data_IF_446500112875
#
_entry.id   IF_446500112875
#
_cell.length_a   1.000
_cell.length_b   1.000
_cell.length_c   1.000
_cell.angle_alpha   90.00
_cell.angle_beta   90.00
_cell.angle_gamma   90.00
#
_symmetry.space_group_name_H-M   'P 1'
#
loop_
_entity.id
_entity.type
_entity.pdbx_description
1 polymer ?
#
# COMPACT_ATOMS: atom_id res chain seq x y z
N UNK A 1 -21.04 -10.99 0.36
CA UNK A 1 -20.04 -11.70 1.17
C UNK A 1 -19.58 -10.69 1.98
N UNK A 2 -18.90 -10.64 3.44
CA UNK A 2 -18.64 -10.16 4.13
C UNK A 2 -17.24 -9.28 3.28
N UNK A 3 -16.38 -9.67 2.69
CA UNK A 3 -15.66 -8.26 1.51
C UNK A 3 -16.59 -7.52 0.99
N UNK A 4 -17.38 -8.22 0.76
CA UNK A 4 -18.42 -6.54 -0.11
C UNK A 4 -18.81 -6.11 0.59
N UNK A 5 -19.63 -6.35 2.08
CA UNK A 5 -19.44 -5.08 3.03
C UNK A 5 -18.83 -4.58 3.61
N UNK A 6 -17.89 -5.19 3.45
CA UNK A 6 -16.28 -4.32 4.77
C UNK A 6 -15.98 -3.34 3.15
N UNK A 7 -15.62 -3.42 2.01
CA UNK A 7 -14.97 -2.88 0.77
C UNK A 7 -16.59 -1.99 0.60
N UNK A 8 -17.55 -2.05 0.37
CA UNK A 8 -18.62 -0.79 0.73
C UNK A 8 -18.90 -0.01 1.67
N UNK A 9 -18.30 0.10 2.71
CA UNK A 9 -18.14 0.73 4.24
C UNK A 9 -16.66 2.08 3.63
N UNK A 10 -16.15 1.37 3.06
CA UNK A 10 -14.97 2.14 3.00
C UNK A 10 -15.31 3.02 1.56
N UNK A 11 -15.32 2.61 0.75
CA UNK A 11 -16.02 3.39 -0.55
C UNK A 11 -17.00 4.31 -0.10
N UNK A 12 -17.97 3.93 0.54
CA UNK A 12 -18.82 5.42 1.02
C UNK A 12 -18.36 6.30 1.50
N UNK A 13 -17.72 6.17 2.54
CA UNK A 13 -16.68 6.41 3.61
C UNK A 13 -16.04 7.67 2.26
N UNK A 14 -15.46 7.12 1.84
CA UNK A 14 -14.02 7.92 0.84
C UNK A 14 -15.21 9.24 -0.14
N UNK A 15 -16.10 8.28 -0.74
CA UNK A 15 -16.92 9.03 -1.99
C UNK A 15 -17.46 10.24 -0.82
N UNK A 16 -18.26 10.01 -0.01
CA UNK A 16 -18.64 10.92 0.36
C UNK A 16 -18.68 11.75 1.87
N UNK A 17 -18.29 10.95 2.80
CA UNK A 17 -17.84 11.57 4.11
C UNK A 17 -16.54 12.22 4.39
N UNK A 18 -15.76 11.80 3.48
CA UNK A 18 -13.82 11.82 3.54
C UNK A 18 -13.70 13.14 3.45
N UNK A 19 -13.41 14.04 4.30
CA UNK A 19 -12.74 15.37 4.36
C UNK A 19 -11.26 15.79 4.18
N UNK A 20 -11.11 15.51 2.98
CA UNK A 20 -9.11 16.17 2.72
C UNK A 20 -9.28 17.63 2.48
N UNK A 21 -8.58 18.57 3.35
CA UNK A 21 -8.54 19.49 3.57
C UNK A 21 -8.45 20.04 1.85
N UNK A 22 -9.60 20.88 0.97
CA UNK A 22 -9.30 21.29 0.01
C UNK A 22 -8.17 21.96 -0.09
N UNK A 23 -7.65 23.31 0.83
CA UNK A 23 -6.69 23.63 0.55
C UNK A 23 -5.80 23.23 0.43
N UNK A 24 -5.06 21.75 0.62
CA UNK A 24 -3.85 20.87 0.40
C UNK A 24 -3.81 20.24 -0.84
N UNK A 25 -4.95 19.71 -1.50
CA UNK A 25 -4.90 18.52 -2.42
C UNK A 25 -5.19 19.72 -3.51
N UNK A 26 -5.77 20.28 -3.73
CA UNK A 26 -5.36 21.88 -5.49
C UNK A 26 -3.60 21.94 -5.13
N UNK A 27 -2.75 22.09 -4.16
CA UNK A 27 -1.50 22.52 -4.14
C UNK A 27 -0.74 21.38 -5.35
N UNK A 28 -0.46 21.95 -6.39
CA UNK A 28 -0.06 20.76 -7.41
C UNK A 28 1.59 21.53 -7.43
N UNK A 29 2.26 22.46 -6.63
CA UNK A 29 3.30 23.01 -6.37
C UNK A 29 4.08 22.23 -5.16
N UNK A 30 3.29 21.79 -4.33
CA UNK A 30 3.69 20.87 -3.53
C UNK A 30 3.81 19.57 -3.94
N UNK A 31 5.20 18.61 -4.76
CA UNK A 31 4.94 17.46 -5.01
C UNK A 31 5.43 16.51 -3.58
N UNK A 32 5.03 16.84 -2.45
CA UNK A 32 4.60 15.94 -1.43
C UNK A 32 3.55 14.92 -1.52
N UNK A 33 3.51 14.55 -0.07
CA UNK A 33 2.05 13.47 0.31
C UNK A 33 0.85 13.70 -0.53
N UNK A 34 0.52 14.34 -1.03
CA UNK A 34 -1.02 14.89 -0.94
C UNK A 34 -1.56 13.76 -2.26
N UNK A 35 -0.74 12.91 -3.35
CA UNK A 35 -1.15 11.77 -4.15
C UNK A 35 -1.43 10.73 -2.93
N UNK A 36 -1.11 10.60 -1.83
CA UNK A 36 -1.75 9.59 -0.95
C UNK A 36 -3.46 9.62 -0.52
N UNK A 37 -4.01 10.61 -1.02
CA UNK A 37 -5.10 10.70 -0.57
C UNK A 37 -6.72 11.60 -1.46
N UNK A 38 -5.46 12.13 -1.97
CA UNK A 38 -6.64 13.17 -3.17
C UNK A 38 -6.94 12.04 -4.34
N UNK A 39 -6.40 10.89 -4.67
CA UNK A 39 -6.54 9.58 -5.59
C UNK A 39 -7.66 8.72 -5.31
N UNK A 40 -7.47 8.72 -4.08
CA UNK A 40 -8.95 7.33 -3.27
C UNK A 40 -9.80 8.45 -3.47
N UNK A 41 -10.27 9.77 -3.63
CA UNK A 41 -11.48 10.56 -3.32
C UNK A 41 -12.16 9.88 -4.86
N UNK A 42 -11.09 10.00 -5.87
CA UNK A 42 -11.71 9.63 -7.28
C UNK A 42 -12.16 8.37 -7.73
N UNK A 43 -10.76 7.46 -6.81
CA UNK A 43 -11.57 5.78 -7.40
C UNK A 43 -13.06 5.94 -6.65
N UNK A 44 -13.24 5.99 -5.11
CA UNK A 44 -14.19 5.82 -4.43
C UNK A 44 -15.56 6.26 -5.14
N UNK A 45 -15.43 7.79 -5.68
CA UNK A 45 -16.66 8.36 -6.69
C UNK A 45 -16.88 7.49 -7.72
N UNK A 46 -16.06 6.84 -8.34
CA UNK A 46 -16.22 6.47 -9.26
C UNK A 46 -16.63 5.26 -9.17
N UNK A 47 -16.09 4.31 -8.23
CA UNK A 47 -16.77 3.20 -7.85
C UNK A 47 -18.43 3.20 -7.21
N UNK A 48 -18.32 4.04 -6.80
CA UNK A 48 -20.21 4.63 -5.97
C UNK A 48 -20.86 5.16 -7.20
N UNK A 49 -21.28 6.07 -8.03
CA UNK A 49 -21.51 6.80 -8.51
C UNK A 49 -20.91 6.55 -10.04
N UNK A 50 -20.00 5.43 -10.34
CA UNK A 50 -20.08 5.54 -11.83
C UNK A 50 -19.14 6.71 -12.88
N UNK A 51 -18.69 6.22 -13.82
CA UNK A 51 -17.84 7.04 -14.81
C UNK A 51 -17.94 8.40 -15.11
N UNK A 52 -19.43 8.86 -15.30
CA UNK A 52 -19.80 10.26 -15.24
C UNK A 52 -19.83 11.21 -14.25
N UNK A 53 -19.82 11.12 -13.01
CA UNK A 53 -19.75 11.16 -11.95
C UNK A 53 -18.80 12.92 -11.66
N UNK A 54 -19.24 14.06 -11.64
CA UNK A 54 -18.61 15.23 -11.85
C UNK A 54 -17.42 15.75 -10.80
N UNK A 55 -17.68 14.85 -9.46
CA UNK A 55 -16.37 15.20 -8.62
C UNK A 55 -15.13 14.70 -9.51
N UNK A 56 -15.68 13.10 -9.72
CA UNK A 56 -13.89 12.40 -10.16
C UNK A 56 -13.50 12.90 -11.27
N UNK A 57 -14.50 13.23 -12.23
CA UNK A 57 -13.84 13.54 -13.49
C UNK A 57 -13.65 15.55 -13.12
N UNK A 58 -14.13 16.08 -12.49
CA UNK A 58 -13.14 17.30 -12.04
C UNK A 58 -11.80 17.28 -11.16
N UNK A 59 -11.46 16.73 -10.52
CA UNK A 59 -10.40 16.04 -10.07
C UNK A 59 -9.63 15.66 -11.47
N UNK A 60 -9.58 14.84 -11.86
CA UNK A 60 -8.87 14.83 -12.72
C UNK A 60 -8.70 15.50 -13.73
N UNK A 61 -9.44 16.38 -13.91
CA UNK A 61 -8.90 17.68 -14.96
C UNK A 61 -8.60 18.54 -14.49
N UNK A 62 -8.66 18.97 -12.71
CA UNK A 62 -8.11 19.87 -12.08
C UNK A 62 -6.48 19.30 -12.70
N UNK A 63 -5.96 18.33 -12.14
CA UNK A 63 -4.99 17.64 -11.94
C UNK A 63 -4.35 17.87 -13.46
N UNK A 64 -4.60 17.80 -14.63
CA UNK A 64 -4.01 17.84 -15.74
C UNK A 64 -3.94 19.69 -15.93
N UNK A 65 -4.09 20.13 -15.65
CA UNK A 65 -3.30 21.88 -15.41
C UNK A 65 -1.59 21.39 -15.63
N UNK A 66 -1.11 22.15 -16.55
CA UNK A 66 0.49 22.46 -16.75
C UNK A 66 1.02 22.36 -15.11
N UNK A 67 1.28 23.27 -14.74
CA UNK A 67 1.68 22.82 -13.44
C UNK A 67 1.72 21.51 -12.18
N UNK A 68 0.42 21.66 -12.46
CA UNK A 68 0.08 20.04 -11.91
C UNK A 68 1.03 18.39 -12.45
N UNK A 69 0.52 19.03 -13.65
CA UNK A 69 1.00 17.56 -14.53
C UNK A 69 2.80 16.97 -14.79
N UNK A 70 3.53 18.20 -14.59
CA UNK A 70 5.05 18.32 -14.20
C UNK A 70 5.23 17.55 -12.62
N UNK A 71 4.31 17.72 -11.99
CA UNK A 71 4.49 17.42 -10.80
C UNK A 71 4.72 15.71 -10.23
N UNK A 72 4.98 15.17 -10.87
CA UNK A 72 4.70 13.35 -10.71
C UNK A 72 5.53 13.18 -9.67
N UNK A 73 5.10 12.61 -8.35
CA UNK A 73 5.84 12.00 -7.33
C UNK A 73 5.05 10.96 -7.12
N UNK A 74 5.81 9.72 -6.84
CA UNK A 74 5.62 8.06 -6.74
C UNK A 74 3.79 7.92 -6.78
N UNK A 75 3.24 8.46 -5.35
CA UNK A 75 2.34 8.52 -5.37
C UNK A 75 1.12 8.94 -5.85
N UNK A 76 1.46 10.25 -6.48
CA UNK A 76 0.27 10.63 -8.06
C UNK A 76 0.62 9.53 -8.81
N UNK A 77 1.70 8.89 -9.36
CA UNK A 77 1.74 8.06 -10.57
C UNK A 77 1.00 7.13 -10.67
N UNK A 78 1.05 6.14 -9.29
CA UNK A 78 0.29 5.56 -8.99
C UNK A 78 -1.16 5.26 -8.80
N UNK A 79 -1.92 6.06 -8.37
CA UNK A 79 -3.26 6.70 -8.44
C UNK A 79 -3.76 6.94 -9.70
N UNK A 80 -2.59 7.76 -10.21
CA UNK A 80 -3.22 8.38 -11.43
C UNK A 80 -3.42 6.73 -12.57
N UNK A 81 -2.30 5.80 -12.39
CA UNK A 81 -2.59 4.91 -13.35
C UNK A 81 -3.57 3.31 -12.80
N UNK A 82 -3.70 3.61 -11.25
CA UNK A 82 -5.19 2.74 -11.29
C UNK A 82 -6.17 3.32 -11.56
N UNK A 83 -6.40 4.42 -11.22
CA UNK A 83 -7.36 5.18 -12.42
C UNK A 83 -8.00 4.80 -13.83
N UNK A 84 -7.03 4.97 -14.42
CA UNK A 84 -6.94 5.00 -15.94
C UNK A 84 -6.87 3.26 -16.23
N UNK A 85 -6.56 2.69 -15.42
CA UNK A 85 -6.60 0.74 -15.78
C UNK A 85 -8.18 0.49 -15.35
N UNK A 86 -8.33 1.08 -14.40
CA UNK A 86 -10.09 0.33 -13.54
C UNK A 86 -10.89 1.62 -14.18
N UNK A 87 -11.00 2.47 -14.61
CA UNK A 87 -11.94 3.61 -15.71
C UNK A 87 -11.61 4.33 -16.71
N UNK A 88 -11.03 3.42 -17.48
CA UNK A 88 -10.82 4.15 -18.93
C UNK A 88 -11.90 4.72 -19.61
N UNK A 89 -13.18 4.58 -19.91
CA UNK A 89 -14.06 5.10 -20.05
C UNK A 89 -14.27 5.75 -19.48
N UNK A 90 -14.13 6.72 -18.66
CA UNK A 90 -14.72 7.90 -18.26
C UNK A 90 -13.87 9.16 -18.53
N UNK A 91 -14.62 10.03 -18.78
CA UNK A 91 -14.54 11.00 -20.46
C UNK A 91 -13.00 12.03 -19.45
N UNK A 92 -13.18 12.57 -18.25
CA UNK A 92 -11.51 13.07 -18.12
C UNK A 92 -10.23 12.29 -18.11
N UNK A 93 -10.26 10.86 -17.88
CA UNK A 93 -9.26 10.14 -18.71
C UNK A 93 -9.31 9.98 -20.03
N UNK A 94 -10.06 9.66 -21.07
CA UNK A 94 -9.78 9.86 -22.30
C UNK A 94 -9.15 10.96 -22.75
N UNK A 95 -9.73 12.20 -21.68
CA UNK A 95 -9.09 13.46 -22.83
C UNK A 95 -7.92 13.93 -22.29
N UNK A 96 -7.41 13.11 -20.92
CA UNK A 96 -6.45 13.72 -20.41
C UNK A 96 -5.18 12.60 -20.64
N UNK A 97 -5.61 11.30 -20.80
CA UNK A 97 -4.60 10.65 -20.65
C UNK A 97 -3.10 10.72 -21.31
N UNK A 98 -3.39 11.31 -22.87
CA UNK A 98 -2.09 11.66 -23.59
C UNK A 98 -1.47 12.61 -22.71
N UNK A 99 -1.91 13.54 -22.10
CA UNK A 99 -0.92 14.66 -21.26
C UNK A 99 -0.36 13.84 -20.34
N UNK A 100 -0.81 12.97 -20.01
CA UNK A 100 -0.46 12.40 -18.47
C UNK A 100 0.95 11.49 -19.08
N UNK A 101 0.78 10.34 -19.88
CA UNK A 101 1.85 9.97 -20.92
C UNK A 101 2.91 10.56 -20.65
N UNK A 102 2.74 11.79 -21.68
CA UNK A 102 3.84 12.81 -22.23
C UNK A 102 4.57 13.32 -21.06
N UNK A 103 4.04 13.64 -20.24
CA UNK A 103 4.72 14.04 -18.85
C UNK A 103 5.41 13.51 -17.69
N UNK A 104 4.91 11.96 -17.75
CA UNK A 104 5.49 10.78 -17.24
C UNK A 104 6.78 10.31 -18.32
N UNK A 105 6.70 10.62 -19.78
CA UNK A 105 7.65 10.16 -20.58
C UNK A 105 8.72 10.45 -20.81
N UNK A 106 8.83 11.90 -20.64
CA UNK A 106 9.58 12.79 -21.06
C UNK A 106 10.14 13.54 -19.73
N UNK A 107 10.03 12.94 -18.72
CA UNK A 107 10.64 13.35 -17.52
C UNK A 107 12.02 12.61 -16.95
N UNK A 108 12.96 13.07 -16.95
CA UNK A 108 14.39 12.90 -16.79
C UNK A 108 14.61 13.33 -15.14
N UNK A 109 14.50 13.95 -14.18
CA UNK A 109 14.87 14.04 -12.79
C UNK A 109 14.77 12.37 -12.31
N UNK A 110 14.99 12.53 -11.01
CA UNK A 110 14.84 11.69 -10.14
C UNK A 110 13.62 10.60 -9.77
N UNK A 111 12.58 11.37 -10.70
CA UNK A 111 10.98 11.34 -9.95
C UNK A 111 10.72 10.65 -11.97
N UNK A 112 11.64 10.11 -12.64
CA UNK A 112 11.55 9.76 -13.86
C UNK A 112 11.27 7.90 -13.57
N UNK A 113 9.86 7.56 -14.26
CA UNK A 113 9.02 6.07 -13.70
C UNK A 113 10.23 4.96 -13.84
N UNK A 114 10.62 5.03 -15.03
CA UNK A 114 11.60 3.79 -15.61
C UNK A 114 12.75 3.66 -14.47
N UNK A 115 13.74 4.95 -14.12
CA UNK A 115 14.94 4.61 -13.48
C UNK A 115 14.74 5.65 -12.34
N UNK A 116 13.76 5.82 -11.43
CA UNK A 116 13.56 6.66 -10.22
C UNK A 116 14.42 5.39 -9.12
N UNK A 117 15.04 6.44 -8.07
CA UNK A 117 15.49 5.46 -7.08
C UNK A 117 14.10 6.25 -6.13
N UNK A 118 14.91 5.38 -4.74
CA UNK A 118 13.95 5.68 -3.52
C UNK A 118 13.61 4.58 -2.45
N UNK A 119 12.44 4.75 -1.91
CA UNK A 119 12.17 3.54 -0.82
C UNK A 119 11.74 2.30 -1.48
N UNK A 120 11.09 1.45 -0.88
CA UNK A 120 11.06 -0.17 -1.42
C UNK A 120 9.24 0.26 -2.02
N UNK A 121 8.46 1.38 -1.14
CA UNK A 121 7.52 1.50 -1.76
C UNK A 121 7.38 2.30 -2.81
N UNK A 122 7.81 3.54 -2.64
CA UNK A 122 9.13 4.67 -3.94
C UNK A 122 9.01 3.19 -5.44
N UNK A 123 9.71 2.69 -5.27
CA UNK A 123 9.90 1.49 -6.41
C UNK A 123 8.91 1.07 -6.99
N UNK A 124 8.40 0.18 -5.76
CA UNK A 124 7.04 -0.87 -6.58
C UNK A 124 5.78 0.51 -6.67
N UNK A 125 5.10 1.70 -6.71
CA UNK A 125 4.66 2.33 -7.00
C UNK A 125 4.92 3.24 -8.39
N UNK A 126 6.58 3.36 -8.58
CA UNK A 126 6.70 3.67 -10.01
C UNK A 126 7.20 2.62 -10.85
N UNK A 127 7.72 1.76 -10.31
CA UNK A 127 7.74 0.33 -12.23
C UNK A 127 6.56 -0.08 -12.09
N UNK A 128 5.64 -0.45 -11.52
CA UNK A 128 4.46 -1.01 -11.49
C UNK A 128 3.69 0.24 -12.51
N UNK A 129 3.78 1.30 -12.21
CA UNK A 129 2.65 2.64 -13.03
C UNK A 129 3.95 3.01 -14.34
N UNK A 130 5.25 2.62 -14.68
CA UNK A 130 6.02 2.37 -15.40
C UNK A 130 5.51 1.22 -16.37
N UNK A 131 5.12 0.09 -15.84
CA UNK A 131 4.56 -0.70 -16.77
C UNK A 131 3.01 -0.39 -17.27
N UNK A 132 2.25 -0.03 -16.47
CA UNK A 132 1.22 0.06 -17.18
C UNK A 132 0.50 1.16 -17.83
N UNK A 133 1.53 2.55 -17.82
CA UNK A 133 1.81 2.94 -18.76
C UNK A 133 2.46 2.83 -20.01
N UNK A 134 3.85 2.00 -19.72
CA UNK A 134 4.14 1.42 -21.24
C UNK A 134 3.03 0.32 -21.88
N UNK A 135 2.31 -0.23 -21.52
CA UNK A 135 1.46 -0.66 -21.98
C UNK A 135 0.13 -0.14 -23.05
N UNK A 136 -0.13 1.20 -21.80
CA UNK A 136 -1.14 1.90 -22.43
C UNK A 136 -1.00 2.92 -23.86
N UNK A 137 0.55 3.59 -24.00
CA UNK A 137 1.41 4.34 -24.76
C UNK A 137 1.60 3.16 -26.00
N UNK A 138 2.06 1.82 -25.85
CA UNK A 138 2.14 0.90 -26.96
C UNK A 138 1.04 0.68 -27.47
N UNK A 139 -0.17 0.54 -27.03
CA UNK A 139 -1.64 0.10 -27.38
C UNK A 139 -2.26 0.90 -28.22
N UNK A 140 -2.52 2.18 -27.38
CA UNK A 140 -3.09 3.41 -27.64
C UNK A 140 -2.76 4.58 -28.40
N UNK A 141 -1.42 4.80 -28.46
CA UNK A 141 -0.40 5.64 -28.94
C UNK A 141 0.96 5.53 -29.26
N UNK A 142 1.11 4.28 -30.25
CA UNK A 142 2.41 3.51 -30.65
C UNK A 142 3.00 4.53 -31.29
N UNK A 143 2.77 5.68 -31.69
CA UNK A 143 3.17 6.87 -32.93
C UNK A 143 3.72 7.88 -32.17
N UNK A 144 3.10 7.82 -30.99
CA UNK A 144 3.70 9.10 -30.07
C UNK A 144 4.85 8.51 -29.25
N UNK A 145 4.29 7.52 -28.82
CA UNK A 145 5.66 6.53 -28.01
C UNK A 145 6.44 5.11 -28.69
N UNK A 146 6.76 5.88 -29.68
CA UNK A 146 7.68 4.75 -30.60
C UNK A 146 8.74 4.12 -29.80
N UNK A 147 9.39 3.64 -28.66
CA UNK A 147 10.07 2.93 -27.90
C UNK A 147 8.82 2.02 -26.61
N UNK A 148 7.60 2.25 -26.68
CA UNK A 148 6.69 2.32 -25.60
C UNK A 148 6.87 0.43 -25.44
N UNK A 149 7.20 -0.36 -26.23
CA UNK A 149 7.21 -1.65 -26.20
C UNK A 149 8.58 -2.02 -25.47
N UNK A 150 9.63 -1.62 -25.83
CA UNK A 150 10.93 -1.76 -25.55
C UNK A 150 10.62 -1.56 -23.79
N UNK A 151 10.12 -0.24 -23.25
CA UNK A 151 10.09 -0.28 -21.81
C UNK A 151 8.83 -0.91 -21.52
N UNK A 152 8.16 -1.05 -21.96
CA UNK A 152 6.85 -2.26 -21.58
C UNK A 152 7.85 -4.09 -21.08
N UNK A 153 8.63 -4.05 -22.18
CA UNK A 153 9.76 -5.47 -21.70
C UNK A 153 10.58 -4.79 -20.67
N UNK A 154 11.78 -3.98 -20.45
CA UNK A 154 12.37 -3.90 -19.71
C UNK A 154 11.23 -3.58 -18.05
N UNK A 155 10.27 -3.35 -17.83
CA UNK A 155 9.58 -3.17 -16.93
C UNK A 155 9.08 -4.85 -16.47
N UNK A 156 8.57 -5.72 -17.58
CA UNK A 156 8.43 -6.76 -16.84
C UNK A 156 9.40 -7.46 -16.60
N UNK A 157 10.81 -7.43 -16.68
CA UNK A 157 12.13 -8.18 -16.64
C UNK A 157 12.12 -7.90 -15.04
N UNK A 158 11.92 -6.13 -14.81
CA UNK A 158 12.49 -5.80 -13.32
C UNK A 158 10.97 -6.34 -12.36
N UNK A 159 9.52 -6.42 -13.23
CA UNK A 159 8.94 -6.64 -11.90
C UNK A 159 9.20 -8.41 -11.34
N UNK A 160 9.40 -8.99 -12.38
CA UNK A 160 9.24 -10.77 -12.12
C UNK A 160 10.47 -10.63 -11.52
N UNK A 161 12.44 -9.99 -11.18
CA UNK A 161 12.88 -10.07 -10.57
C UNK A 161 12.94 -9.45 -9.09
N UNK A 162 12.04 -8.17 -9.35
CA UNK A 162 11.76 -8.14 -7.68
C UNK A 162 10.14 -8.62 -6.75
N UNK A 163 9.87 -9.70 -7.76
CA UNK A 163 9.28 -10.47 -7.26
C UNK A 163 9.60 -12.03 -6.64
N UNK A 164 10.81 -12.37 -7.76
CA UNK A 164 11.79 -13.29 -7.30
C UNK A 164 12.22 -12.95 -6.09
N UNK A 165 13.15 -11.91 -5.79
CA UNK A 165 13.63 -11.50 -4.58
C UNK A 165 12.65 -11.28 -3.46
N UNK A 166 11.40 -10.57 -3.60
CA UNK A 166 10.56 -10.61 -2.42
C UNK A 166 10.36 -11.86 -1.85
N UNK A 167 10.10 -12.78 -2.41
CA UNK A 167 9.95 -14.32 -2.15
C UNK A 167 11.47 -15.09 -1.38
N UNK A 168 12.32 -14.74 -2.28
CA UNK A 168 13.62 -14.81 -1.30
C UNK A 168 14.36 -14.52 -0.15
N UNK A 169 13.92 -12.75 -0.31
CA UNK A 169 14.58 -12.41 1.32
C UNK A 169 13.48 -11.68 2.28
N UNK A 170 12.16 -11.87 1.01
CA UNK A 170 10.86 -10.59 2.46
C UNK A 170 11.05 -8.87 1.56
N UNK A 171 10.24 -8.17 2.20
CA UNK A 171 10.61 -7.22 2.14
C UNK A 171 11.36 -6.37 2.99
N UNK A 172 11.96 -5.59 2.77
CA UNK A 172 12.98 -4.47 3.80
C UNK A 172 11.96 -3.47 4.71
N UNK A 173 10.93 -3.41 4.19
CA UNK A 173 9.97 -2.76 4.61
C UNK A 173 8.99 -3.80 5.33
N UNK A 174 9.52 -4.29 5.81
CA UNK A 174 9.02 -5.66 6.19
C UNK A 174 7.68 -5.59 7.68
N UNK A 175 6.15 -6.46 7.27
CA UNK A 175 5.30 -5.63 8.33
C UNK A 175 4.61 -4.32 8.59
N UNK A 176 5.27 -3.15 7.88
CA UNK A 176 5.07 -1.99 7.58
C UNK A 176 3.67 -1.76 7.91
N UNK A 177 2.86 -1.65 8.70
CA UNK A 177 1.76 -1.15 8.40
C UNK A 177 1.07 0.20 8.31
N UNK A 178 2.00 1.41 8.25
CA UNK A 178 1.85 2.69 7.35
C UNK A 178 2.52 2.35 6.09
N UNK A 179 3.44 1.24 5.10
CA UNK A 179 3.47 1.49 4.13
C UNK A 179 2.60 0.55 3.19
N UNK A 180 2.16 -0.76 3.84
CA UNK A 180 1.52 -1.74 3.29
C UNK A 180 0.49 -1.46 2.19
N UNK A 181 -0.19 -0.18 2.18
CA UNK A 181 -1.06 -0.07 1.08
C UNK A 181 -0.44 0.53 -0.06
N UNK A 182 0.46 1.32 0.18
CA UNK A 182 1.48 1.82 -0.50
C UNK A 182 2.01 0.73 -1.37
N UNK A 183 2.35 0.22 -0.97
CA UNK A 183 3.35 -0.71 -1.65
C UNK A 183 2.44 -2.06 -2.23
N UNK A 184 1.67 -2.03 -2.18
CA UNK A 184 0.67 -3.04 -2.72
C UNK A 184 -0.65 -2.29 -3.86
N UNK A 185 -0.67 -1.10 -3.48
CA UNK A 185 -1.49 -0.65 -5.05
C UNK A 185 -1.03 -0.68 -6.31
N UNK A 186 -0.02 -0.47 -6.68
CA UNK A 186 0.52 -1.09 -7.88
C UNK A 186 0.19 -2.18 -8.52
N UNK A 187 0.65 -3.26 -7.54
CA UNK A 187 0.36 -4.53 -7.99
C UNK A 187 -1.23 -4.84 -7.89
N UNK A 188 -2.03 -3.98 -7.35
CA UNK A 188 -3.29 -4.16 -7.31
C UNK A 188 -3.95 -3.84 -8.78
N UNK A 189 -3.26 -2.84 -9.46
CA UNK A 189 -3.53 -2.20 -11.00
C UNK A 189 -2.85 -3.04 -12.16
N UNK A 190 -1.78 -3.52 -11.13
CA UNK A 190 -1.29 -4.63 -12.90
C UNK A 190 -1.99 -6.15 -12.21
N UNK A 191 -2.63 -6.53 -11.24
CA UNK A 191 -3.20 -7.74 -11.19
C UNK A 191 -5.01 -7.47 -11.61
N UNK A 192 -5.54 -6.41 -11.69
CA UNK A 192 -6.53 -5.89 -12.70
C UNK A 192 -6.57 -5.55 -13.69
N UNK A 193 -5.53 -5.18 -14.47
CA UNK A 193 -4.93 -4.60 -15.80
C UNK A 193 -4.12 -4.89 -16.73
N UNK A 194 -2.95 -5.28 -16.31
CA UNK A 194 -2.03 -5.71 -17.13
C UNK A 194 -2.67 -6.70 -18.02
N UNK A 195 -2.39 -6.48 -19.28
CA UNK A 195 -2.73 -7.77 -20.49
C UNK A 195 -2.16 -9.00 -20.18
N UNK A 196 -0.80 -8.87 -20.38
CA UNK A 196 0.53 -10.19 -20.29
C UNK A 196 -0.41 -10.98 -18.96
N UNK A 197 -0.46 -11.93 -19.34
CA UNK A 197 -0.81 -13.23 -18.10
C UNK A 197 -0.26 -13.28 -17.15
N UNK A 198 1.38 -13.48 -17.87
CA UNK A 198 2.41 -13.75 -16.77
C UNK A 198 2.97 -12.60 -15.77
N UNK A 199 2.76 -10.88 -16.38
CA UNK A 199 2.58 -10.28 -14.97
C UNK A 199 1.38 -10.30 -14.10
N UNK A 200 0.55 -10.53 -14.31
CA UNK A 200 -1.02 -10.88 -13.97
C UNK A 200 -0.96 -11.92 -12.50
N UNK A 201 0.13 -12.69 -12.69
CA UNK A 201 0.47 -14.04 -12.36
C UNK A 201 1.32 -13.78 -11.55
N UNK A 202 2.36 -12.69 -11.56
CA UNK A 202 3.34 -12.52 -10.59
C UNK A 202 2.67 -11.30 -9.93
N UNK A 203 1.89 -10.39 -10.36
CA UNK A 203 1.15 -9.39 -9.44
C UNK A 203 -0.10 -10.16 -8.46
N UNK A 204 -0.20 -10.91 -8.55
CA UNK A 204 -1.07 -12.11 -8.29
C UNK A 204 -0.37 -12.29 -6.67
N UNK A 205 1.00 -13.30 -7.20
CA UNK A 205 2.02 -13.78 -6.46
C UNK A 205 2.57 -12.85 -5.21
N UNK A 206 3.00 -11.52 -5.44
CA UNK A 206 2.82 -10.54 -4.90
C UNK A 206 2.12 -9.75 -3.86
N UNK A 207 1.05 -10.39 -4.41
CA UNK A 207 -0.43 -9.52 -3.25
C UNK A 207 -0.31 -10.65 -2.19
N UNK A 208 -0.58 -12.20 -2.86
CA UNK A 208 -0.39 -12.95 -1.72
C UNK A 208 0.58 -13.17 -0.62
N UNK A 209 1.86 -12.79 -0.94
CA UNK A 209 2.57 -12.87 -0.43
C UNK A 209 2.39 -11.60 1.02
N UNK A 210 1.90 -10.61 0.12
CA UNK A 210 1.68 -9.22 1.40
C UNK A 210 0.47 -9.90 2.21
N UNK A 211 -0.26 -10.63 1.81
CA UNK A 211 -1.71 -11.24 2.63
C UNK A 211 -1.44 -12.17 3.27
N UNK A 212 -0.82 -12.99 2.89
CA UNK A 212 -0.07 -14.02 4.31
C UNK A 212 0.63 -13.39 5.47
N UNK A 213 1.50 -12.41 4.67
CA UNK A 213 2.75 -11.53 6.03
C UNK A 213 1.66 -10.93 6.63
N UNK A 214 0.71 -10.02 6.41
CA UNK A 214 -0.07 -9.41 6.82
C UNK A 214 -1.32 -10.76 7.85
N UNK A 215 -1.80 -11.55 7.41
CA UNK A 215 -2.62 -12.58 8.07
C UNK A 215 -1.89 -13.40 9.29
N UNK A 216 -0.58 -13.72 9.01
CA UNK A 216 0.28 -14.14 9.89
C UNK A 216 0.24 -13.52 11.71
N UNK A 217 0.01 -12.08 11.20
CA UNK A 217 0.40 -10.93 12.31
C UNK A 217 -0.95 -10.76 12.70
N UNK A 218 -1.50 -10.70 12.20
CA UNK A 218 -2.99 -10.38 12.43
C UNK A 218 -3.99 -10.86 13.58
N UNK A 219 -4.07 -9.86 14.35
CA UNK A 219 -5.30 -10.29 15.56
C UNK A 219 -6.17 -9.55 16.00
N UNK A 220 -7.69 -9.81 15.44
CA UNK A 220 -8.65 -9.22 15.71
C UNK A 220 -8.55 -7.44 15.32
N UNK A 221 -8.45 -7.62 13.86
CA UNK A 221 -8.20 -6.09 13.40
C UNK A 221 -6.81 -5.37 13.43
N UNK A 222 -5.79 -5.68 14.28
CA UNK A 222 -4.59 -5.21 14.39
C UNK A 222 -3.65 -5.87 14.04
N UNK A 223 -2.37 -5.18 13.45
CA UNK A 223 -1.58 -6.24 13.20
C UNK A 223 -0.12 -6.38 14.22
N UNK A 224 0.33 -7.33 14.48
CA UNK A 224 1.41 -7.50 15.86
C UNK A 224 2.89 -7.76 15.03
N UNK A 225 3.41 -7.55 16.41
CA UNK A 225 5.09 -8.14 16.00
C UNK A 225 5.65 -6.74 15.69
N UNK A 226 7.06 -7.41 15.22
CA UNK A 226 7.70 -6.19 14.58
C UNK A 226 7.14 -5.49 13.43
N UNK A 227 7.98 -4.19 13.30
CA UNK A 227 7.74 -3.58 11.90
C UNK A 227 9.13 -2.21 11.80
N UNK A 228 9.00 -2.17 10.57
CA UNK A 228 10.27 -2.14 9.85
C UNK A 228 8.99 -0.34 9.32
N UNK A 229 10.02 0.74 9.26
CA UNK A 229 9.07 2.09 8.38
C UNK A 229 7.71 2.30 8.61
N UNK A 230 7.41 2.43 10.01
CA UNK A 230 6.59 2.70 11.03
C UNK A 230 6.72 4.28 11.51
N UNK A 231 5.73 5.21 10.72
CA UNK A 231 6.25 6.09 10.78
C UNK A 231 5.37 7.42 11.93
N UNK A 232 4.12 5.99 12.23
CA UNK A 232 2.75 6.83 12.66
C UNK A 232 3.07 7.05 14.21
N UNK A 233 4.66 6.53 14.75
CA UNK A 233 4.68 6.81 16.32
C UNK A 233 3.79 5.52 16.96
N UNK A 234 4.31 5.18 18.18
CA UNK A 234 4.28 3.81 18.85
C UNK A 234 3.15 3.95 19.68
N UNK A 235 2.10 5.06 19.57
CA UNK A 235 1.11 5.39 19.95
C UNK A 235 -0.11 4.94 19.13
N UNK A 236 0.17 4.60 18.11
CA UNK A 236 -0.81 4.52 16.79
C UNK A 236 -1.26 3.26 17.03
N UNK A 237 -2.31 2.28 17.64
CA UNK A 237 -2.82 0.89 17.44
C UNK A 237 -3.44 0.67 16.43
N UNK A 238 -3.86 1.69 15.78
CA UNK A 238 -4.73 1.22 14.51
C UNK A 238 -3.59 2.19 13.20
N UNK A 239 -3.31 1.35 12.05
CA UNK A 239 -2.47 2.47 11.20
C UNK A 239 -3.02 1.69 9.93
N UNK A 240 -2.57 2.74 8.71
CA UNK A 240 -3.03 2.45 7.57
C UNK A 240 -3.26 1.20 6.81
N UNK A 241 -2.42 0.20 7.18
CA UNK A 241 -2.22 -1.13 6.66
C UNK A 241 -3.43 -2.19 7.64
N UNK A 242 -4.13 -1.63 8.94
CA UNK A 242 -4.67 -2.47 9.68
C UNK A 242 -5.94 -2.21 9.09
N UNK A 243 -6.09 -0.72 8.36
CA UNK A 243 -7.74 -0.67 7.26
C UNK A 243 -7.68 -1.79 5.94
N UNK A 244 -6.38 -2.19 5.60
CA UNK A 244 -6.35 -3.44 4.44
C UNK A 244 -6.51 -4.88 5.15
N UNK A 245 -5.97 -5.06 5.88
CA UNK A 245 -6.22 -6.02 7.12
C UNK A 245 -7.28 -6.23 7.31
N UNK A 246 -8.32 -5.20 7.86
CA UNK A 246 -9.90 -5.44 7.89
C UNK A 246 -10.46 -5.95 7.02
N UNK A 247 -10.11 -4.72 5.22
CA UNK A 247 -11.02 -5.29 4.76
C UNK A 247 -11.04 -6.39 4.17
N UNK A 248 -9.08 -7.31 4.12
CA UNK A 248 -9.09 -9.14 3.59
C UNK A 248 -9.73 -9.97 4.81
N UNK A 249 -10.13 -9.65 6.13
CA UNK A 249 -10.04 -10.68 6.89
C UNK A 249 -11.08 -10.35 8.14
N UNK A 250 -11.53 -9.30 7.84
CA UNK A 250 -12.83 -8.63 9.19
C UNK A 250 -12.02 -8.72 10.06
N UNK A 251 -13.04 -8.61 11.50
CA UNK A 251 -13.03 -8.73 12.58
C UNK A 251 -12.05 -7.42 13.34
N UNK A 252 -12.93 -6.32 13.33
CA UNK A 252 -12.45 -4.74 13.65
C UNK A 252 -12.61 -4.38 14.88
N UNK A 253 -11.22 -4.32 15.34
CA UNK A 253 -11.60 -3.37 17.09
C UNK A 253 -12.46 -2.08 16.98
N UNK A 254 -12.89 -1.71 17.85
CA UNK A 254 -13.79 -0.48 17.79
C UNK A 254 -12.78 1.20 17.61
N UNK A 255 -11.54 0.69 16.95
CA UNK A 255 -10.80 1.87 16.27
C UNK A 255 -11.03 2.24 14.60
N UNK A 256 -11.57 0.45 14.15
CA UNK A 256 -11.64 0.97 12.56
C UNK A 256 -13.08 1.68 12.76
N UNK A 257 -12.89 2.84 12.58
CA UNK A 257 -14.09 4.16 12.65
C UNK A 257 -13.98 4.45 10.86
N UNK A 258 -15.53 5.14 10.61
CA UNK A 258 -15.34 6.19 9.75
C UNK A 258 -16.77 7.24 9.79
N UNK A 259 -16.19 7.88 9.96
CA UNK A 259 -17.31 8.56 10.60
C UNK A 259 -16.98 10.41 10.12
N UNK A 260 -18.30 10.65 9.48
CA UNK A 260 -18.40 11.28 8.28
C UNK A 260 -18.33 12.73 8.68
N UNK A 261 -17.60 13.46 8.06
CA UNK A 261 -16.81 14.74 7.96
C UNK A 261 -15.43 14.53 9.08
N UNK A 262 -15.09 13.51 8.97
CA UNK A 262 -13.46 13.65 9.22
C UNK A 262 -12.58 13.06 8.15
N UNK A 263 -10.72 13.11 8.59
CA UNK A 263 -10.19 13.34 7.60
C UNK A 263 -9.46 12.06 8.05
N UNK A 264 -9.79 10.88 7.68
CA UNK A 264 -9.43 9.51 7.97
C UNK A 264 -8.85 8.93 6.86
N UNK A 265 -7.50 9.40 6.64
CA UNK A 265 -6.14 9.01 5.94
C UNK A 265 -6.33 7.42 5.56
N UNK A 266 -6.05 6.74 6.48
CA UNK A 266 -5.78 5.20 6.62
C UNK A 266 -7.34 4.73 6.02
N UNK A 267 -8.19 4.89 6.34
CA UNK A 267 -9.42 4.62 5.71
C UNK A 267 -9.67 4.95 3.85
N UNK A 268 -8.76 5.75 3.48
CA UNK A 268 -8.89 6.73 2.18
C UNK A 268 -7.80 5.57 1.35
N UNK A 269 -6.69 5.23 1.88
CA UNK A 269 -5.79 4.68 0.93
C UNK A 269 -6.01 3.11 1.09
N UNK A 270 -7.01 2.32 1.79
CA UNK A 270 -7.60 0.94 1.61
C UNK A 270 -8.71 1.10 0.37
N UNK A 271 -8.81 2.11 0.06
CA UNK A 271 -9.80 1.90 -1.04
C UNK A 271 -9.32 1.27 -2.62
N UNK A 272 -7.82 1.50 -2.72
CA UNK A 272 -7.40 0.71 -3.81
C UNK A 272 -7.89 -0.89 -3.92
N UNK A 273 -7.74 -1.20 -2.51
CA UNK A 273 -7.79 -3.01 -2.18
C UNK A 273 -9.48 -2.97 -2.05
N UNK A 274 -10.22 -2.32 -1.61
CA UNK A 274 -11.97 -2.08 -2.08
C UNK A 274 -12.02 -2.96 -3.08
N UNK A 275 -11.63 -1.36 -3.88
CA UNK A 275 -11.95 -1.33 -5.08
C UNK A 275 -11.57 -2.48 -6.59
N UNK A 276 -10.57 -2.55 -5.87
CA UNK A 276 -9.61 -4.26 -7.08
C UNK A 276 -10.81 -5.19 -6.81
N UNK A 277 -10.43 -6.50 -7.91
CA UNK A 277 -10.66 -7.72 -7.94
C UNK A 277 -10.01 -8.88 -7.07
N UNK A 278 -9.01 -8.35 -6.65
CA UNK A 278 -7.74 -8.91 -6.03
C UNK A 278 -8.82 -9.43 -4.55
N UNK A 279 -8.60 -11.07 -4.19
CA UNK A 279 -9.02 -11.43 -2.94
C UNK A 279 -7.83 -11.93 -2.55
N UNK A 280 -7.78 -12.18 -1.18
CA UNK A 280 -6.66 -13.11 -0.31
C UNK A 280 -7.20 -14.80 -0.61
N UNK A 281 -6.44 -15.64 -0.93
CA UNK A 281 -6.35 -17.10 -0.89
C UNK A 281 -7.21 -17.14 0.38
N UNK A 282 -8.25 -18.72 0.49
CA UNK A 282 -8.95 -18.53 1.79
C UNK A 282 -8.32 -18.85 2.54
N UNK A 283 -7.08 -20.30 2.49
CA UNK A 283 -6.44 -20.58 3.34
C UNK A 283 -5.50 -19.18 4.17
N UNK A 284 -5.34 -18.27 3.63
CA UNK A 284 -4.62 -16.93 4.29
C UNK A 284 -5.63 -16.34 4.79
N UNK A 285 -7.12 -15.92 4.56
CA UNK A 285 -8.42 -15.84 5.61
C UNK A 285 -8.25 -16.68 6.58
N UNK A 286 -7.88 -17.86 6.41
CA UNK A 286 -8.26 -18.81 7.18
C UNK A 286 -6.83 -18.92 8.75
N UNK A 287 -5.93 -18.16 8.11
CA UNK A 287 -4.87 -17.95 8.91
C UNK A 287 -5.35 -16.85 9.80
N UNK A 288 -5.44 -15.62 9.21
CA UNK A 288 -5.72 -14.37 9.84
C UNK A 288 -6.90 -14.59 10.93
N UNK A 289 -7.69 -15.45 11.25
CA UNK A 289 -8.47 -15.71 12.04
C UNK A 289 -8.48 -16.47 13.21
N UNK A 290 -6.71 -17.07 12.91
CA UNK A 290 -6.27 -17.86 14.11
C UNK A 290 -7.24 -19.10 14.66
N UNK A 291 -8.23 -19.29 14.42
CA UNK A 291 -9.50 -20.53 14.77
C UNK A 291 -8.66 -21.81 15.07
N UNK A 292 -8.25 -22.15 14.05
CA UNK A 292 -7.56 -23.57 13.81
C UNK A 292 -6.19 -23.55 13.89
N UNK A 293 -5.16 -22.38 14.51
CA UNK A 293 -3.96 -22.47 14.62
C UNK A 293 -3.76 -23.03 15.86
N UNK A 294 -2.24 -24.06 16.09
CA UNK A 294 -1.73 -23.99 16.66
C UNK A 294 -0.97 -23.00 17.57
N UNK A 295 -0.61 -23.12 18.68
CA UNK A 295 0.50 -22.11 19.21
C UNK A 295 1.38 -22.42 18.55
N UNK A 296 2.51 -21.50 18.07
CA UNK A 296 3.61 -21.74 16.99
C UNK A 296 4.48 -20.60 17.30
N UNK A 297 5.64 -20.68 17.44
CA UNK A 297 6.57 -20.05 17.73
C UNK A 297 7.17 -20.02 16.11
N UNK A 298 7.52 -19.35 15.58
CA UNK A 298 8.22 -19.30 13.98
C UNK A 298 9.65 -18.03 14.33
N UNK A 299 10.56 -18.95 13.94
CA UNK A 299 11.62 -17.94 13.95
C UNK A 299 11.84 -17.70 11.87
N UNK A 300 11.76 -16.43 11.57
CA UNK A 300 12.06 -16.26 10.11
C UNK A 300 13.49 -14.80 9.70
N UNK A 301 13.79 -14.36 8.86
CA UNK A 301 15.07 -13.63 8.60
C UNK A 301 14.58 -13.17 7.58
N UNK A 302 14.66 -11.55 7.25
CA UNK A 302 14.33 -10.45 6.60
C UNK A 302 15.88 -10.19 5.78
N UNK A 303 15.77 -9.18 4.77
CA UNK A 303 16.76 -8.56 4.37
C UNK A 303 16.83 -7.43 4.89
N UNK A 304 17.78 -6.13 4.59
CA UNK A 304 17.86 -5.25 4.93
C UNK A 304 17.22 -4.42 3.81
N UNK A 305 17.24 -3.45 3.84
CA UNK A 305 16.40 -1.77 2.80
C UNK A 305 16.63 -2.47 1.36
N UNK A 306 15.36 -2.50 0.70
CA UNK A 306 16.10 -2.37 -0.73
C UNK A 306 15.99 -4.14 -1.10
N UNK A 307 15.21 -5.28 -0.49
CA UNK A 307 15.68 -6.49 -0.46
C UNK A 307 17.44 -6.58 -0.25
N UNK A 308 18.46 -6.00 0.13
CA UNK A 308 19.54 -5.87 0.38
C UNK A 308 19.59 -7.47 1.34
N UNK A 309 20.90 -7.80 1.52
CA UNK A 309 21.27 -8.81 2.41
C UNK A 309 20.54 -10.15 2.79
N UNK A 310 19.62 -10.73 1.91
CA UNK A 310 18.73 -12.01 2.69
C UNK A 310 19.48 -12.63 3.95
N UNK A 311 18.85 -12.58 4.43
CA UNK A 311 18.35 -13.10 6.44
C UNK A 311 19.22 -12.47 7.32
N UNK A 312 19.57 -11.41 7.18
CA UNK A 312 20.38 -10.07 7.83
C UNK A 312 19.92 -10.01 9.28
N UNK A 313 18.11 -10.01 8.97
CA UNK A 313 17.65 -9.22 10.01
C UNK A 313 17.09 -10.84 10.83
N UNK A 314 16.86 -11.30 11.98
CA UNK A 314 16.24 -12.22 12.37
C UNK A 314 15.64 -11.93 13.45
N UNK A 315 14.55 -12.21 13.65
CA UNK A 315 12.95 -12.72 13.36
C UNK A 315 12.47 -13.38 14.24
N UNK A 316 11.53 -13.20 15.76
CA UNK A 316 11.03 -14.15 16.12
C UNK A 316 9.66 -13.92 16.52
N UNK A 317 8.75 -14.86 15.86
CA UNK A 317 7.01 -14.19 16.25
C UNK A 317 5.55 -15.55 16.40
N UNK A 318 5.71 -15.47 17.82
CA UNK A 318 4.66 -16.39 18.06
C UNK A 318 3.21 -15.99 18.21
N UNK A 319 2.50 -17.37 17.08
CA UNK A 319 1.37 -17.11 17.48
C UNK A 319 0.41 -17.87 17.89
N UNK A 320 -0.59 -17.25 18.59
CA UNK A 320 -1.02 -18.02 19.44
C UNK A 320 -2.94 -17.61 18.85
N UNK A 321 -4.01 -18.25 19.25
CA UNK A 321 -5.20 -18.37 19.66
C UNK A 321 -5.68 -17.20 20.11
N UNK A 322 -5.20 -16.57 20.94
CA UNK A 322 -4.94 -15.60 21.88
C UNK A 322 -4.51 -14.29 21.99
N UNK A 323 -3.07 -14.39 21.24
CA UNK A 323 -2.50 -13.59 21.60
C UNK A 323 -1.55 -13.19 20.25
N UNK A 324 -0.18 -12.75 20.28
CA UNK A 324 0.45 -12.47 19.14
C UNK A 324 1.67 -11.79 19.84
N UNK A 325 3.04 -12.48 19.63
CA UNK A 325 3.85 -11.80 20.34
C UNK A 325 5.22 -11.67 19.31
N UNK A 326 5.66 -10.87 18.83
CA UNK A 326 6.55 -10.94 17.54
C UNK A 326 7.87 -9.76 17.91
N UNK A 327 9.18 -10.43 17.98
CA UNK A 327 10.07 -9.49 18.01
C UNK A 327 11.05 -9.33 16.91
N UNK A 328 11.98 -8.43 16.45
CA UNK A 328 13.03 -8.08 15.51
C UNK A 328 14.62 -8.05 16.17
N UNK A 329 15.59 -8.69 16.14
CA UNK A 329 16.76 -8.11 16.17
C UNK A 329 17.63 -7.69 15.26
N UNK A 330 18.08 -6.35 15.53
CA UNK A 330 18.53 -5.58 14.70
C UNK A 330 19.70 -5.63 15.37
N UNK A 331 21.41 -5.70 14.11
CA UNK A 331 22.85 -5.58 14.50
C UNK A 331 22.84 -4.32 15.63
N UNK A 332 23.75 -4.15 16.68
CA UNK A 332 23.74 -2.98 17.10
C UNK A 332 24.78 -1.58 16.11
N UNK A 333 24.81 -0.64 15.96
CA UNK A 333 25.05 -0.07 14.79
C UNK A 333 24.84 0.33 13.82
N UNK A 334 23.40 -0.59 13.30
CA UNK A 334 22.45 -0.47 12.52
C UNK A 334 23.09 -0.61 10.70
N UNK A 335 22.02 -0.87 9.88
CA UNK A 335 22.56 -0.95 8.75
C UNK A 335 23.04 0.22 7.87
N UNK A 336 23.92 0.05 7.10
CA UNK A 336 24.46 1.28 6.05
C UNK A 336 23.64 1.70 4.96
N UNK A 337 22.68 2.37 5.05
CA UNK A 337 21.80 2.92 3.67
C UNK A 337 20.06 2.27 4.32
N UNK A 338 20.13 1.75 5.67
CA UNK A 338 18.92 1.01 6.04
C UNK A 338 17.86 2.24 6.96
N UNK A 339 16.56 1.54 6.97
CA UNK A 339 15.47 2.52 7.45
C UNK A 339 15.99 2.55 8.78
N UNK A 340 15.54 3.65 9.56
CA UNK A 340 15.68 4.19 10.35
C UNK A 340 14.12 3.80 11.59
N UNK A 341 13.36 3.67 11.12
CA UNK A 341 12.02 3.52 11.46
C UNK A 341 11.82 2.48 11.91
N UNK A 342 12.23 1.86 12.66
CA UNK A 342 11.83 0.34 13.31
C UNK A 342 10.60 0.32 14.90
N UNK A 343 9.74 -0.71 14.77
CA UNK A 343 9.20 -1.22 16.18
C UNK A 343 9.82 -2.60 16.17
N UNK A 344 10.32 -2.56 17.39
CA UNK A 344 11.33 -4.08 17.76
C UNK A 344 10.28 -4.93 18.18
N UNK A 345 9.35 -4.75 18.89
CA UNK A 345 8.19 -5.72 19.49
C UNK A 345 7.40 -5.30 19.47
N UNK A 346 6.29 -5.88 19.57
CA UNK A 346 4.25 -5.88 19.65
C UNK A 346 3.82 -6.87 20.01
N UNK A 347 3.37 -6.80 21.37
CA UNK A 347 2.57 -8.17 21.68
C UNK A 347 0.66 -7.24 21.52
N UNK A 348 -0.10 -8.19 21.00
CA UNK A 348 -1.73 -7.83 20.81
C UNK A 348 -2.29 -9.47 21.39
N UNK A 349 -3.57 -8.87 22.21
CA UNK A 349 -4.18 -10.35 22.44
C UNK A 349 -5.02 -9.54 23.01
N UNK A 350 -5.75 -10.89 22.98
CA UNK A 350 -7.45 -11.04 22.88
C UNK A 350 -7.72 -10.55 24.44
N UNK A 351 -9.27 -9.61 24.38
CA UNK A 351 -9.92 -9.55 25.44
C UNK A 351 -10.68 -10.63 26.19
N UNK A 352 -11.52 -11.54 26.55
CA UNK A 352 -12.61 -11.60 26.92
C UNK A 352 -13.81 -10.68 27.05
N UNK A 353 -14.96 -11.10 26.31
CA UNK A 353 -15.92 -10.02 26.56
C UNK A 353 -16.04 -8.85 27.59
N UNK A 354 -16.32 -10.08 28.91
CA UNK A 354 -16.89 -10.09 30.13
C UNK A 354 -15.78 -8.93 30.94
N UNK A 355 -14.52 -9.05 30.48
CA UNK A 355 -13.63 -8.32 30.86
C UNK A 355 -14.07 -6.77 31.70
N UNK A 356 -13.99 -6.21 32.38
CA UNK A 356 -14.44 -5.11 33.01
C UNK A 356 -13.07 -3.68 32.81
N UNK A 357 -12.19 -4.30 32.39
CA UNK A 357 -11.43 -3.55 31.45
C UNK A 357 -11.90 -2.14 30.97
N UNK A 358 -11.40 -1.24 31.18
CA UNK A 358 -12.30 0.24 31.06
C UNK A 358 -12.63 0.92 29.18
N UNK A 359 -10.95 -0.05 28.97
CA UNK A 359 -10.98 0.11 27.40
C UNK A 359 -11.50 -0.63 26.79
N UNK A 360 -12.73 -0.04 26.82
CA UNK A 360 -13.98 -0.18 25.78
C UNK A 360 -14.17 -0.03 24.28
N UNK A 361 -12.76 -0.05 23.81
CA UNK A 361 -12.65 0.21 22.54
C UNK A 361 -11.86 -0.87 21.68
N UNK A 362 -11.84 -1.91 21.89
CA UNK A 362 -11.15 -2.87 21.30
C UNK A 362 -11.09 -4.32 22.23
N UNK A 363 -11.83 -5.36 21.33
CA UNK A 363 -11.49 -6.65 22.33
C UNK A 363 -9.93 -7.50 22.49
N UNK A 364 -8.81 -6.25 22.27
CA UNK A 364 -7.47 -6.62 22.36
C UNK A 364 -6.94 -5.33 22.87
N UNK A 365 -5.57 -5.80 23.86
CA UNK A 365 -4.96 -5.76 24.28
C UNK A 365 -3.53 -5.24 23.12
N UNK A 366 -2.58 -4.31 23.33
CA UNK A 366 -1.67 -4.25 22.61
C UNK A 366 -0.96 -3.45 24.11
N UNK A 367 0.75 -4.27 23.52
CA UNK A 367 2.12 -3.34 24.02
C UNK A 367 2.99 -3.42 23.11
N UNK A 368 3.85 -2.45 23.41
CA UNK A 368 4.67 -2.41 22.35
C UNK A 368 5.98 -1.45 22.88
N UNK A 369 7.17 -1.94 22.08
CA UNK A 369 8.48 -1.63 22.39
C UNK A 369 9.73 -1.15 21.41
N UNK A 370 10.78 -0.71 21.74
CA UNK A 370 12.07 -0.69 21.47
C UNK A 370 11.98 -0.08 19.56
N UNK A 371 11.26 1.35 19.93
CA UNK A 371 10.98 2.04 18.96
C UNK A 371 12.72 3.18 18.76
N UNK A 372 12.90 2.92 17.72
CA UNK A 372 13.97 3.03 16.75
C UNK A 372 13.81 4.40 16.08
N UNK A 373 13.72 5.96 16.52
CA UNK A 373 14.17 7.04 15.35
C UNK A 373 15.70 7.23 15.39
N UNK A 374 16.46 6.73 14.30
CA UNK A 374 17.70 7.15 14.39
C UNK A 374 18.24 8.07 13.44
N UNK A 375 18.49 9.39 14.21
CA UNK A 375 19.22 10.52 13.18
C UNK A 375 20.55 10.26 13.57
N UNK A 376 21.18 8.85 14.19
CA UNK A 376 22.66 8.82 13.91
C UNK A 376 22.61 7.75 13.14
N UNK A 377 22.04 6.66 12.54
CA UNK A 377 22.12 5.67 11.92
C UNK A 377 22.63 5.94 10.54
N UNK A 378 22.19 7.10 9.96
CA UNK A 378 22.51 7.08 8.77
C UNK A 378 21.36 7.87 7.83
N UNK A 379 21.37 8.75 7.23
CA UNK A 379 20.10 9.26 5.71
C UNK A 379 19.52 8.71 5.22
N UNK A 380 18.12 8.74 5.31
CA UNK A 380 17.32 8.03 4.43
C UNK A 380 17.87 7.56 3.35
N UNK A 381 17.66 6.85 2.34
CA UNK A 381 18.32 6.49 1.42
C UNK A 381 17.75 7.75 -0.17
N UNK A 382 16.80 8.49 0.73
CA UNK A 382 16.68 9.68 -0.15
C UNK A 382 16.64 11.25 0.60
N UNK A 383 17.68 11.49 1.48
CA UNK A 383 17.93 12.22 2.01
C UNK A 383 18.93 13.44 1.15
#
# INVERSE_FOLDING_TARGET
SEFKYRAQKIINYVADDYKWDASGWYNCNNPSDYGKYNWPIVVASFQKYGINNPKGNQYLTHFNTESCIYNRFHFNVVGETYIFTHYWDAPSVKSNIKDYLTAAWNRTDSYNLFTSEGTENHLAMTRTAAYLYAQIAKDSFPNDFPNAAQKLAEMKSWLMDWAAMLYTSGPGEWNSSTYLPFSITGWLALYDGAKDPDVRLVARAVLDYYAAEVALHYTQGITGGYESRNSSGYESVVNYGDYVGWLWFGESPKKITFTPGSQNNEAATAVYAASSTYRPPMAVVKLASKADILNSMYYNSKGEYLLNNPGAIKQTFYVGKTFTLGAAYLPYGGFTGGDTQFQMWKFVGKVAPDTTITAKTANVIVGYGGKEWNKARGRMPWD
#
